data_IF_861770776162
#
_entry.id   IF_861770776162
#
_cell.length_a   1.000
_cell.length_b   1.000
_cell.length_c   1.000
_cell.angle_alpha   90.00
_cell.angle_beta   90.00
_cell.angle_gamma   90.00
#
_symmetry.space_group_name_H-M   'P 1'
#
loop_
_entity.id
_entity.type
_entity.pdbx_description
1 polymer ?
#
# COMPACT_ATOMS: atom_id res chain seq x y z
N UNK A 1 -12.08 27.74 -23.44
CA UNK A 1 -12.36 26.70 -23.11
C UNK A 1 -10.96 25.72 -22.23
N UNK A 2 -10.44 25.84 -21.22
CA UNK A 2 -9.71 25.18 -20.66
C UNK A 2 -9.79 23.53 -21.21
N UNK A 3 -8.91 23.16 -22.13
CA UNK A 3 -9.20 21.31 -22.36
C UNK A 3 -9.18 20.87 -21.35
N UNK A 4 -9.86 19.80 -21.31
CA UNK A 4 -9.97 18.23 -20.17
C UNK A 4 -9.07 17.33 -20.50
N UNK A 5 -8.01 16.94 -19.13
CA UNK A 5 -7.16 16.22 -19.33
C UNK A 5 -7.77 15.02 -20.17
N UNK A 6 -7.07 14.05 -20.21
CA UNK A 6 -6.83 12.65 -21.09
C UNK A 6 -6.16 11.96 -20.33
N UNK A 7 -5.48 12.28 -20.05
CA UNK A 7 -4.26 11.51 -18.74
C UNK A 7 -3.75 12.47 -17.83
N UNK A 8 -3.73 11.90 -16.52
CA UNK A 8 -3.11 12.79 -15.25
C UNK A 8 -2.39 11.39 -14.68
N UNK A 9 -1.29 11.62 -14.45
CA UNK A 9 -0.26 10.90 -13.38
C UNK A 9 1.21 11.49 -13.19
N UNK A 10 1.20 10.84 -11.19
CA UNK A 10 2.93 11.22 -10.93
C UNK A 10 3.80 10.29 -11.63
N UNK A 11 5.12 10.79 -12.17
CA UNK A 11 5.78 10.14 -12.40
C UNK A 11 7.21 9.51 -11.46
N UNK A 12 7.64 8.82 -11.20
CA UNK A 12 8.53 8.42 -10.20
C UNK A 12 9.69 9.47 -10.33
N UNK A 13 9.93 10.39 -10.81
CA UNK A 13 10.76 12.00 -11.06
C UNK A 13 9.78 12.71 -10.03
N UNK A 14 8.94 12.35 -9.37
CA UNK A 14 8.25 13.53 -8.73
C UNK A 14 7.61 14.51 -9.52
N UNK A 15 7.34 14.43 -11.03
CA UNK A 15 6.63 15.51 -12.11
C UNK A 15 5.02 14.99 -12.18
N UNK A 16 4.29 15.90 -12.33
CA UNK A 16 2.79 15.78 -12.60
C UNK A 16 2.72 15.95 -14.40
N UNK A 17 2.71 14.54 -14.72
CA UNK A 17 2.11 14.35 -16.45
C UNK A 17 1.24 14.61 -16.88
N UNK A 18 0.53 15.81 -17.47
CA UNK A 18 -0.93 15.52 -17.98
C UNK A 18 -0.86 15.72 -19.38
N UNK A 19 -1.71 14.66 -20.42
CA UNK A 19 -1.81 15.05 -21.52
C UNK A 19 -3.11 15.70 -22.06
N UNK A 20 -3.07 16.52 -22.87
CA UNK A 20 -4.02 17.29 -23.70
C UNK A 20 -4.27 16.77 -24.98
N UNK A 21 -5.76 16.87 -25.54
CA UNK A 21 -5.93 16.64 -26.63
C UNK A 21 -5.80 17.17 -27.61
N UNK A 22 -5.26 18.57 -27.00
CA UNK A 22 -5.23 19.58 -28.04
C UNK A 22 -3.73 19.53 -27.44
N UNK A 23 -2.36 20.08 -28.46
CA UNK A 23 -1.22 20.92 -27.83
C UNK A 23 -1.57 22.14 -27.16
N UNK A 24 -1.09 22.16 -26.02
CA UNK A 24 -1.10 23.75 -25.38
C UNK A 24 0.03 25.02 -26.14
N UNK A 25 -0.93 25.73 -26.05
CA UNK A 25 -0.36 27.32 -26.26
C UNK A 25 0.93 27.88 -26.04
N UNK A 26 2.35 28.30 -26.51
CA UNK A 26 3.23 28.83 -25.63
C UNK A 26 3.25 29.80 -25.05
N UNK A 27 1.54 29.94 -24.54
CA UNK A 27 1.76 31.06 -23.21
C UNK A 27 0.74 30.25 -22.34
N UNK A 28 1.02 29.19 -21.46
CA UNK A 28 0.42 28.57 -20.84
C UNK A 28 0.74 28.92 -19.56
N UNK A 29 -0.40 29.57 -18.59
CA UNK A 29 -0.12 29.76 -17.41
C UNK A 29 0.37 28.38 -16.90
N UNK A 30 0.44 27.61 -17.01
CA UNK A 30 1.09 26.61 -16.49
C UNK A 30 -0.06 26.07 -15.30
N UNK A 31 0.65 24.69 -14.62
CA UNK A 31 -0.47 24.28 -13.78
C UNK A 31 -0.32 24.49 -12.28
N UNK A 32 -1.33 24.95 -11.30
CA UNK A 32 -1.09 25.44 -10.02
C UNK A 32 -1.68 24.58 -9.10
N UNK A 33 -1.46 23.99 -7.92
CA UNK A 33 -1.51 23.12 -6.90
C UNK A 33 -2.09 23.82 -5.98
N UNK A 34 -2.82 23.90 -5.55
CA UNK A 34 -3.76 24.62 -3.88
C UNK A 34 -3.94 23.55 -3.66
N UNK A 35 -3.49 23.64 -1.69
CA UNK A 35 -3.58 22.12 -0.60
C UNK A 35 -4.94 23.06 -0.29
N UNK A 36 -6.03 21.51 0.46
CA UNK A 36 -7.72 21.95 0.51
C UNK A 36 -7.58 22.87 1.61
N UNK A 37 -6.35 22.17 2.94
CA UNK A 37 -6.82 22.44 4.22
C UNK A 37 -5.85 23.80 4.21
N UNK A 38 -4.86 24.21 4.17
CA UNK A 38 -3.96 25.13 4.20
C UNK A 38 -3.99 26.37 3.31
N UNK A 39 -4.63 26.35 2.11
CA UNK A 39 -4.57 27.21 0.76
C UNK A 39 -3.20 27.65 0.40
N UNK A 40 -2.65 26.89 0.71
CA UNK A 40 -0.61 27.13 0.20
C UNK A 40 -1.04 26.58 -1.08
N UNK A 41 -0.38 27.56 -2.17
CA UNK A 41 -0.35 27.22 -3.73
C UNK A 41 1.38 26.96 -4.25
N UNK A 42 1.68 26.03 -5.02
CA UNK A 42 2.89 25.57 -5.54
C UNK A 42 2.42 25.40 -7.01
N UNK A 43 3.34 25.36 -8.18
CA UNK A 43 3.71 25.30 -9.08
C UNK A 43 3.61 23.57 -9.64
N UNK A 44 2.94 23.15 -10.16
CA UNK A 44 2.93 21.27 -10.20
C UNK A 44 4.19 21.34 -10.65
N UNK A 45 5.19 21.56 -11.63
CA UNK A 45 6.30 21.15 -11.97
C UNK A 45 7.25 20.76 -10.31
N UNK A 46 6.86 20.79 -9.30
CA UNK A 46 7.71 20.73 -8.53
C UNK A 46 7.07 19.89 -6.88
N UNK A 47 6.99 18.88 -7.16
CA UNK A 47 6.03 18.09 -6.53
C UNK A 47 6.72 17.54 -5.12
N UNK A 48 7.79 18.01 -5.29
CA UNK A 48 9.12 17.48 -4.06
C UNK A 48 8.71 18.46 -2.98
N UNK A 49 8.09 19.36 -2.70
CA UNK A 49 7.89 20.79 -1.59
C UNK A 49 6.47 20.67 -1.37
N UNK A 50 5.44 19.67 -1.71
CA UNK A 50 4.11 19.48 -1.59
C UNK A 50 4.11 18.83 0.01
N UNK A 51 3.53 19.72 0.61
CA UNK A 51 3.38 18.99 2.31
C UNK A 51 2.03 17.91 1.99
N UNK A 52 2.14 16.85 3.35
CA UNK A 52 0.94 16.04 3.32
C UNK A 52 -0.37 16.49 3.53
N UNK A 53 -1.84 15.94 2.57
CA UNK A 53 -2.81 16.07 2.80
C UNK A 53 -3.24 16.16 0.97
N UNK A 54 -4.34 17.00 0.79
CA UNK A 54 -5.30 17.12 -0.49
C UNK A 54 -5.12 18.16 -1.41
N UNK A 55 -4.33 18.00 -2.66
CA UNK A 55 -4.11 19.44 -3.43
C UNK A 55 -4.91 19.27 -4.90
N UNK A 56 -5.33 20.39 -5.46
CA UNK A 56 -6.22 20.83 -6.10
C UNK A 56 -5.56 21.37 -7.68
N UNK A 57 -5.45 21.08 -8.67
CA UNK A 57 -4.61 21.53 -9.77
C UNK A 57 -5.84 22.51 -10.68
N UNK A 58 -5.33 23.49 -10.60
CA UNK A 58 -5.92 24.81 -11.57
C UNK A 58 -5.22 24.96 -12.65
N UNK A 59 -5.58 25.73 -13.59
CA UNK A 59 -4.82 26.30 -14.61
C UNK A 59 -5.41 27.62 -15.39
N UNK A 60 -4.64 28.75 -15.44
CA UNK A 60 -5.42 30.13 -15.37
C UNK A 60 -6.49 30.28 -14.27
N UNK A 61 -6.65 29.71 -13.15
CA UNK A 61 -7.42 29.84 -11.61
C UNK A 61 -9.01 29.01 -12.11
N UNK A 62 -8.86 28.01 -13.26
CA UNK A 62 -9.44 27.26 -13.39
C UNK A 62 -9.60 25.76 -13.30
N UNK A 63 -10.33 25.01 -12.35
CA UNK A 63 -10.07 23.67 -11.91
C UNK A 63 -9.39 22.83 -13.13
N UNK A 64 -8.51 21.43 -12.99
CA UNK A 64 -8.58 20.88 -14.08
C UNK A 64 -9.55 20.26 -13.96
N UNK A 65 -10.07 19.90 -15.32
CA UNK A 65 -10.66 19.20 -15.90
C UNK A 65 -10.55 17.95 -16.16
N UNK A 66 -10.96 16.67 -15.54
CA UNK A 66 -10.27 15.18 -16.25
C UNK A 66 -11.45 14.28 -16.10
N UNK A 67 -11.31 13.12 -17.23
CA UNK A 67 -12.57 12.12 -17.08
C UNK A 67 -11.31 10.58 -16.33
N UNK A 68 -9.63 11.00 -16.55
CA UNK A 68 -8.76 9.68 -16.14
C UNK A 68 -9.13 9.75 -14.89
N UNK A 69 -9.62 8.45 -14.13
CA UNK A 69 -8.93 7.95 -12.49
C UNK A 69 -8.13 8.39 -12.09
N UNK A 70 -6.62 8.67 -12.51
CA UNK A 70 -5.65 8.92 -12.09
C UNK A 70 -4.82 7.83 -11.48
N UNK A 71 -5.52 6.39 -11.59
CA UNK A 71 -5.16 5.36 -11.40
C UNK A 71 -3.96 4.41 -12.81
N UNK A 72 -2.82 4.48 -12.07
CA UNK A 72 -2.08 3.50 -12.94
C UNK A 72 -1.14 2.66 -12.20
N UNK A 73 -1.93 1.00 -11.94
CA UNK A 73 -0.80 0.13 -11.36
C UNK A 73 0.88 -0.07 -11.55
N UNK A 74 0.93 0.17 -12.86
CA UNK A 74 2.52 -0.01 -13.48
C UNK A 74 3.16 1.61 -13.20
N UNK A 75 2.33 2.58 -12.92
CA UNK A 75 2.75 3.62 -12.36
C UNK A 75 3.08 4.03 -10.97
N UNK A 76 2.39 3.26 -10.37
CA UNK A 76 2.44 2.87 -8.91
C UNK A 76 3.60 2.34 -8.76
N UNK A 77 3.49 1.80 -9.39
CA UNK A 77 4.56 0.33 -8.92
C UNK A 77 6.20 1.55 -8.79
N UNK A 78 6.52 1.27 -10.41
CA UNK A 78 7.59 2.63 -10.80
C UNK A 78 7.76 3.50 -9.55
N UNK A 79 6.29 3.84 -9.17
CA UNK A 79 6.96 5.24 -8.35
C UNK A 79 7.32 4.66 -6.87
N UNK A 80 6.49 3.75 -6.59
CA UNK A 80 7.14 2.59 -5.20
C UNK A 80 8.37 1.87 -5.18
N UNK A 81 9.04 1.93 -6.60
CA UNK A 81 10.69 1.06 -6.61
C UNK A 81 11.79 1.98 -6.06
N UNK A 82 11.75 3.06 -5.81
CA UNK A 82 12.65 4.25 -5.44
C UNK A 82 12.17 4.47 -4.38
N UNK A 83 13.25 4.43 -3.46
CA UNK A 83 12.98 4.99 -1.95
C UNK A 83 12.78 6.37 -1.89
N UNK A 84 11.86 6.18 -0.74
CA UNK A 84 11.15 7.59 -0.55
C UNK A 84 10.32 7.64 0.66
N UNK A 85 10.28 8.49 1.57
CA UNK A 85 9.46 9.01 2.80
C UNK A 85 7.83 9.13 2.56
N UNK A 86 7.60 9.61 1.10
CA UNK A 86 6.20 10.08 1.16
C UNK A 86 5.41 8.84 -0.33
N UNK A 87 3.97 9.15 -0.25
CA UNK A 87 3.79 9.18 -1.54
C UNK A 87 2.75 9.76 -1.92
N UNK A 88 2.96 10.23 -3.55
CA UNK A 88 1.98 10.87 -4.34
C UNK A 88 0.75 10.37 -5.28
N UNK A 89 -0.14 10.60 -5.04
CA UNK A 89 -1.18 9.86 -5.90
C UNK A 89 -1.97 10.91 -6.61
N UNK A 90 -2.13 11.31 -8.05
CA UNK A 90 -3.29 11.19 -8.83
C UNK A 90 -4.76 10.80 -8.87
N UNK A 91 -5.77 11.86 -8.68
CA UNK A 91 -7.04 10.95 -8.38
C UNK A 91 -8.42 12.37 -9.04
N UNK A 92 -9.29 11.53 -9.80
CA UNK A 92 -10.46 12.38 -9.98
C UNK A 92 -10.97 12.40 -8.62
N UNK A 93 -11.89 13.73 -8.86
CA UNK A 93 -12.93 13.77 -7.54
C UNK A 93 -14.04 13.70 -8.31
N UNK A 94 -15.69 13.75 -7.54
CA UNK A 94 -16.66 12.97 -7.96
C UNK A 94 -17.07 14.51 -8.43
N UNK A 95 -16.72 15.45 -9.09
CA UNK A 95 -16.91 16.59 -9.94
C UNK A 95 -16.01 16.30 -11.40
N UNK A 96 -15.64 15.60 -11.71
CA UNK A 96 -14.32 15.27 -12.56
C UNK A 96 -13.35 16.34 -12.50
N UNK A 97 -12.59 16.55 -11.92
CA UNK A 97 -11.69 17.28 -11.87
C UNK A 97 -10.25 16.69 -11.01
N UNK A 98 -9.11 17.06 -11.42
CA UNK A 98 -7.82 16.81 -11.06
C UNK A 98 -7.53 17.11 -9.65
N UNK A 99 -7.16 16.27 -8.61
CA UNK A 99 -6.20 16.28 -7.48
C UNK A 99 -5.25 15.58 -7.45
N UNK A 100 -4.13 15.92 -6.40
CA UNK A 100 -3.11 15.14 -5.88
C UNK A 100 -3.03 14.76 -4.33
N UNK A 101 -3.07 13.88 -4.05
CA UNK A 101 -2.65 13.27 -2.57
C UNK A 101 -1.61 12.91 -2.30
N UNK A 102 -1.11 13.45 -1.16
CA UNK A 102 0.21 13.30 -0.77
C UNK A 102 -0.13 12.82 0.93
N UNK A 103 0.99 11.92 1.15
CA UNK A 103 1.05 11.17 2.53
C UNK A 103 2.43 11.05 2.76
N UNK A 104 2.81 10.84 3.98
CA UNK A 104 4.04 10.49 4.26
C UNK A 104 3.90 8.56 4.48
N UNK A 105 5.07 7.61 3.94
CA UNK A 105 4.54 6.88 4.22
C UNK A 105 6.44 6.05 4.72
N UNK A 106 6.23 5.21 5.28
CA UNK A 106 7.99 4.19 5.74
C UNK A 106 7.27 3.33 4.65
N UNK A 107 8.82 2.71 4.78
CA UNK A 107 8.96 1.21 3.82
C UNK A 107 8.32 0.35 4.63
N UNK A 108 7.92 -0.71 3.33
CA UNK A 108 7.20 -1.62 3.66
C UNK A 108 7.16 -3.04 2.65
N UNK A 109 6.44 -3.91 2.92
CA UNK A 109 6.27 -5.00 1.66
C UNK A 109 5.11 -4.97 1.07
N UNK A 110 4.82 -4.37 0.27
CA UNK A 110 3.67 -4.57 -1.14
C UNK A 110 3.01 -6.03 -1.09
N UNK A 111 2.13 -6.48 -0.88
CA UNK A 111 2.02 -7.96 -0.51
C UNK A 111 1.13 -8.04 -1.48
N UNK A 112 1.42 -8.88 -2.66
CA UNK A 112 0.74 -9.27 -4.46
C UNK A 112 0.01 -10.83 -3.83
N UNK A 113 0.95 -11.38 -3.44
CA UNK A 113 0.27 -13.10 -3.58
C UNK A 113 0.15 -13.36 -1.87
N UNK A 114 -1.32 -13.71 -1.41
CA UNK A 114 -1.16 -14.57 -0.29
C UNK A 114 -1.88 -15.90 -0.40
N UNK A 115 -1.06 -17.11 -0.02
CA UNK A 115 -2.07 -18.57 0.19
C UNK A 115 -1.73 -19.00 1.33
N UNK A 116 -3.05 -19.53 1.65
CA UNK A 116 -3.05 -20.22 3.16
C UNK A 116 -3.74 -21.47 3.04
N UNK A 117 -2.76 -22.90 2.93
CA UNK A 117 -3.63 -24.04 2.87
C UNK A 117 -2.00 -24.89 3.52
N UNK A 118 -2.40 -26.16 3.29
CA UNK A 118 -1.41 -27.17 4.05
C UNK A 118 -0.68 -26.72 5.35
N UNK A 119 -1.25 -26.06 6.09
CA UNK A 119 -0.82 -25.65 7.38
C UNK A 119 0.06 -24.02 7.52
N UNK A 120 0.24 -23.85 6.13
CA UNK A 120 1.26 -22.54 6.21
C UNK A 120 0.43 -21.47 5.23
N UNK A 121 1.10 -20.61 5.79
CA UNK A 121 0.37 -18.55 5.35
C UNK A 121 1.71 -18.46 4.38
N UNK A 122 1.65 -18.72 2.78
CA UNK A 122 2.66 -18.14 2.49
C UNK A 122 2.32 -16.83 1.72
N UNK A 123 3.56 -16.06 1.15
CA UNK A 123 3.24 -14.66 1.10
C UNK A 123 3.74 -14.05 0.39
N UNK A 124 4.25 -13.98 -1.08
CA UNK A 124 4.77 -12.91 -2.31
C UNK A 124 4.92 -11.67 -2.12
N UNK A 125 5.91 -10.76 -2.49
CA UNK A 125 5.49 -9.12 -2.48
C UNK A 125 6.57 -8.71 -2.81
N UNK A 126 6.73 -7.53 -2.41
CA UNK A 126 8.03 -6.52 -3.20
C UNK A 126 8.07 -5.07 -2.66
N UNK A 127 9.16 -5.36 -1.95
CA UNK A 127 9.72 -3.75 -1.14
C UNK A 127 9.22 -2.59 -1.70
N UNK A 128 8.37 -1.46 -1.24
CA UNK A 128 7.71 -0.64 -1.57
C UNK A 128 8.49 0.51 -0.81
N UNK A 129 8.79 1.90 -1.74
CA UNK A 129 9.28 2.90 -1.12
C UNK A 129 10.88 2.76 -0.36
N UNK A 130 11.61 1.65 -0.20
CA UNK A 130 12.55 1.58 0.39
C UNK A 130 13.80 1.17 -0.43
N UNK A 131 15.01 0.90 0.04
CA UNK A 131 15.87 0.15 -0.41
C UNK A 131 16.30 -1.16 -0.61
N UNK A 132 16.49 -1.93 -1.91
CA UNK A 132 16.75 -3.62 -1.94
C UNK A 132 17.72 -3.44 -0.32
N UNK A 133 17.23 -4.52 0.43
CA UNK A 133 18.21 -4.90 1.47
C UNK A 133 18.62 -6.38 1.27
N UNK A 134 19.69 -6.39 1.70
CA UNK A 134 20.75 -8.15 1.50
C UNK A 134 20.68 -8.37 2.55
N UNK A 135 20.68 -10.01 2.33
CA UNK A 135 20.87 -10.82 3.40
C UNK A 135 19.26 -11.91 3.74
N UNK A 136 19.82 -12.12 5.06
CA UNK A 136 19.03 -13.27 5.68
C UNK A 136 17.65 -12.71 5.82
N UNK A 137 16.59 -13.40 4.95
CA UNK A 137 15.16 -13.01 5.27
C UNK A 137 14.17 -14.33 5.99
N UNK A 138 13.70 -13.80 6.77
CA UNK A 138 12.81 -14.51 7.33
C UNK A 138 10.87 -13.76 7.13
N UNK A 139 9.92 -14.69 7.03
CA UNK A 139 8.43 -14.14 7.68
C UNK A 139 8.17 -14.26 8.86
N UNK A 140 7.92 -13.28 9.77
CA UNK A 140 7.80 -13.49 10.98
C UNK A 140 6.23 -12.91 11.47
N UNK A 141 5.54 -13.38 12.40
CA UNK A 141 4.12 -13.33 12.72
C UNK A 141 4.75 -12.88 14.81
N UNK A 142 3.90 -11.72 14.78
CA UNK A 142 4.12 -11.59 15.96
C UNK A 142 2.90 -10.78 16.56
N UNK A 143 2.20 -11.72 17.97
CA UNK A 143 1.25 -11.43 18.53
C UNK A 143 1.06 -9.74 19.03
N UNK A 144 0.17 -9.51 18.73
CA UNK A 144 -0.60 -8.10 19.61
C UNK A 144 -0.34 -8.38 20.89
N UNK A 145 -0.54 -9.25 21.22
CA UNK A 145 -0.52 -9.63 22.71
C UNK A 145 -0.81 -10.91 23.24
N UNK A 146 0.11 -12.00 23.84
CA UNK A 146 0.86 -12.86 24.22
C UNK A 146 1.94 -13.20 24.04
N UNK A 147 2.05 -14.84 23.19
CA UNK A 147 3.18 -15.59 22.65
C UNK A 147 4.19 -14.55 22.30
N UNK A 148 5.17 -15.27 22.41
CA UNK A 148 6.49 -15.01 21.52
C UNK A 148 6.57 -14.94 20.27
N UNK A 149 7.39 -13.85 19.35
CA UNK A 149 7.08 -14.33 17.59
C UNK A 149 7.38 -15.41 17.53
N UNK A 150 6.60 -15.92 16.33
CA UNK A 150 7.00 -17.38 15.32
C UNK A 150 7.46 -17.05 13.70
N UNK A 151 8.41 -17.48 13.33
CA UNK A 151 9.20 -17.00 12.12
C UNK A 151 9.37 -18.26 11.62
N UNK A 152 9.31 -18.21 9.73
CA UNK A 152 9.37 -19.09 8.97
C UNK A 152 10.33 -18.39 7.89
N UNK A 153 10.76 -19.70 7.42
CA UNK A 153 12.34 -18.97 6.16
C UNK A 153 10.91 -18.11 5.01
N UNK A 154 12.08 -17.33 4.13
CA UNK A 154 11.94 -16.80 3.55
C UNK A 154 13.13 -16.48 2.59
N UNK A 155 12.81 -15.74 1.05
CA UNK A 155 13.97 -15.12 0.78
C UNK A 155 13.52 -14.01 -0.23
N UNK A 156 14.91 -12.89 -0.03
CA UNK A 156 14.93 -11.77 -0.89
C UNK A 156 15.76 -11.36 -2.05
N UNK A 157 15.04 -11.51 -3.57
CA UNK A 157 16.15 -11.45 -4.35
C UNK A 157 15.89 -9.60 -5.08
N UNK A 158 17.00 -9.17 -5.19
CA UNK A 158 16.19 -8.00 -5.39
C UNK A 158 15.51 -7.13 -4.57
N UNK A 159 14.07 -6.87 -4.90
CA UNK A 159 12.90 -6.11 -4.53
C UNK A 159 12.03 -7.22 -4.00
N UNK A 160 12.12 -8.21 -4.29
CA UNK A 160 10.97 -9.39 -4.21
C UNK A 160 11.27 -10.28 -3.29
N UNK A 161 10.26 -10.00 -2.52
CA UNK A 161 9.93 -11.23 -1.55
C UNK A 161 8.93 -12.08 -0.65
N UNK A 162 9.41 -13.33 -1.07
CA UNK A 162 9.12 -14.42 -0.65
C UNK A 162 9.05 -15.54 0.79
N UNK A 163 8.39 -15.58 1.23
CA UNK A 163 8.35 -16.32 2.71
C UNK A 163 6.59 -16.70 2.91
N UNK A 164 7.03 -18.12 4.02
CA UNK A 164 6.17 -18.79 4.81
C UNK A 164 6.47 -19.06 6.10
N UNK A 165 4.96 -18.99 6.97
CA UNK A 165 4.90 -19.16 8.13
C UNK A 165 4.07 -20.44 8.76
N UNK A 166 4.89 -21.20 9.22
CA UNK A 166 3.62 -22.46 9.82
C UNK A 166 2.39 -21.54 11.24
N UNK A 167 0.90 -22.39 10.91
CA UNK A 167 -0.04 -21.85 11.77
C UNK A 167 0.21 -23.01 12.89
N UNK A 168 1.08 -24.23 12.94
CA UNK A 168 0.76 -24.83 14.14
C UNK A 168 1.49 -24.29 15.70
N UNK A 169 2.81 -23.73 15.14
CA UNK A 169 3.36 -23.05 16.36
C UNK A 169 2.39 -21.65 17.26
N UNK A 170 1.85 -21.13 16.13
CA UNK A 170 0.71 -19.84 16.45
C UNK A 170 -0.71 -20.81 17.56
N UNK A 171 -0.72 -21.51 16.76
CA UNK A 171 -1.77 -21.89 17.27
C UNK A 171 -1.83 -22.95 19.26
N UNK A 172 -0.44 -23.65 18.93
CA UNK A 172 -0.31 -24.14 19.91
C UNK A 172 -0.35 -23.36 21.10
N UNK A 173 0.43 -21.91 20.73
CA UNK A 173 1.20 -21.00 21.97
C UNK A 173 -0.14 -20.34 22.09
N UNK A 174 -1.56 -20.52 21.75
CA UNK A 174 -2.91 -19.82 22.03
C UNK A 174 -4.01 -19.84 23.16
N UNK A 175 -3.38 -19.37 24.06
CA UNK A 175 -3.84 -19.82 25.45
C UNK A 175 -5.46 -18.80 25.79
N UNK A 176 -5.49 -17.83 24.63
CA UNK A 176 -6.44 -16.73 24.83
C UNK A 176 -7.61 -17.74 23.28
N UNK A 177 -8.99 -17.12 24.06
CA UNK A 177 -10.23 -17.29 22.76
C UNK A 177 -10.07 -16.94 21.83
N UNK A 178 -9.54 -15.44 21.87
CA UNK A 178 -8.53 -15.02 20.38
C UNK A 178 -7.87 -14.41 20.36
N UNK A 179 -6.65 -14.08 19.19
CA UNK A 179 -5.46 -13.42 19.70
C UNK A 179 -5.08 -13.30 18.10
N UNK A 180 -4.66 -11.80 17.80
CA UNK A 180 -4.00 -11.37 16.47
C UNK A 180 -3.10 -11.06 16.86
N UNK A 181 -2.04 -11.61 15.21
CA UNK A 181 -0.66 -11.63 15.09
C UNK A 181 -0.38 -10.62 13.90
N UNK A 182 0.30 -9.34 13.80
CA UNK A 182 0.94 -8.77 12.91
C UNK A 182 2.02 -9.45 12.34
N UNK A 183 2.21 -9.51 10.80
CA UNK A 183 2.91 -10.15 9.82
C UNK A 183 3.97 -9.13 9.03
N UNK A 184 4.89 -9.37 9.09
CA UNK A 184 6.37 -8.85 9.07
C UNK A 184 7.62 -9.67 8.33
N UNK A 185 7.90 -9.03 7.01
CA UNK A 185 9.25 -9.28 6.22
C UNK A 185 10.32 -8.78 7.39
N UNK A 186 11.29 -9.85 7.41
CA UNK A 186 12.18 -9.32 8.32
C UNK A 186 13.75 -9.50 7.62
N UNK A 187 14.37 -8.92 6.99
CA UNK A 187 15.30 -8.89 6.44
C UNK A 187 16.65 -7.98 7.06
N UNK A 188 17.65 -9.23 6.77
CA UNK A 188 19.24 -8.44 7.86
C UNK A 188 18.92 -7.72 9.74
N UNK A 189 17.72 -8.02 9.95
CA UNK A 189 17.31 -7.64 11.07
C UNK A 189 16.72 -6.02 11.05
N UNK A 190 15.88 -5.70 9.63
CA UNK A 190 15.26 -4.89 9.41
C UNK A 190 13.53 -5.10 9.23
N UNK A 191 12.63 -5.19 9.98
CA UNK A 191 11.45 -5.55 10.25
C UNK A 191 10.54 -4.47 9.53
N UNK A 192 9.93 -4.75 8.12
CA UNK A 192 8.72 -4.10 7.18
C UNK A 192 7.65 -4.74 7.57
N UNK A 193 6.19 -4.10 7.82
CA UNK A 193 5.62 -4.34 7.60
C UNK A 193 5.18 -4.91 6.00
N UNK A 194 3.75 -6.19 6.18
CA UNK A 194 3.10 -6.36 4.95
C UNK A 194 1.76 -5.78 4.66
N UNK A 195 1.83 -5.18 3.89
CA UNK A 195 0.11 -4.42 3.11
C UNK A 195 0.19 -4.81 1.67
N UNK A 196 -0.81 -3.93 1.38
CA UNK A 196 -1.34 -4.30 0.12
C UNK A 196 -2.31 -2.53 -0.04
N UNK A 197 -1.18 -1.85 -0.82
CA UNK A 197 -1.59 0.04 -0.82
C UNK A 197 -1.71 0.03 -2.15
N UNK A 198 -1.32 -0.54 -3.22
CA UNK A 198 -0.89 0.24 -4.51
C UNK A 198 -1.83 -0.11 -5.30
N UNK A 199 -2.63 -1.83 -5.03
CA UNK A 199 -3.97 -1.41 -6.14
C UNK A 199 -4.95 -0.65 -5.74
N UNK A 200 -5.32 0.47 -5.32
CA UNK A 200 -6.24 1.55 -5.35
C UNK A 200 -7.68 0.71 -4.42
N UNK A 201 -7.75 -0.09 -3.48
CA UNK A 201 -8.64 -0.78 -2.85
C UNK A 201 -8.55 -0.73 -1.91
N UNK A 202 -9.51 0.57 -1.18
CA UNK A 202 -9.90 0.70 -0.19
C UNK A 202 -10.76 -0.25 0.59
N UNK A 203 -10.19 0.00 2.28
CA UNK A 203 -11.07 -1.14 2.99
C UNK A 203 -11.14 -2.66 2.11
N UNK A 204 -9.83 -3.15 2.63
CA UNK A 204 -9.74 -4.67 2.52
C UNK A 204 -10.07 -5.14 3.16
N UNK A 205 -10.32 -4.99 4.50
CA UNK A 205 -10.66 -5.67 5.47
C UNK A 205 -12.39 -6.21 5.53
N UNK A 206 -12.96 -5.39 4.70
CA UNK A 206 -14.44 -5.32 4.41
C UNK A 206 -14.75 -6.48 3.31
N UNK A 207 -13.77 -6.03 1.93
CA UNK A 207 -14.28 -6.76 0.68
C UNK A 207 -12.84 -8.00 0.10
N UNK A 208 -12.10 -8.69 1.19
CA UNK A 208 -11.33 -9.77 0.96
C UNK A 208 -11.35 -10.71 1.96
N UNK A 209 -11.53 -11.61 1.60
CA UNK A 209 -11.89 -13.00 2.70
C UNK A 209 -10.65 -14.22 2.04
N UNK A 210 -9.38 -14.27 3.41
CA UNK A 210 -8.84 -15.56 2.80
C UNK A 210 -9.94 -16.77 3.24
N UNK A 211 -9.60 -18.25 3.02
CA UNK A 211 -9.75 -19.23 3.58
C UNK A 211 -9.13 -19.43 4.83
N UNK A 212 -10.09 -20.05 5.91
CA UNK A 212 -9.40 -20.20 7.33
C UNK A 212 -8.71 -21.72 7.07
N UNK A 213 -7.93 -21.85 7.84
CA UNK A 213 -7.05 -23.44 8.16
C UNK A 213 -7.53 -23.82 9.38
N UNK A 214 -7.53 -24.61 9.97
CA UNK A 214 -7.03 -25.16 11.61
C UNK A 214 -6.43 -25.79 11.97
N UNK A 215 -6.03 -26.03 13.40
CA UNK A 215 -4.90 -27.14 13.79
C UNK A 215 -5.88 -26.98 15.27
N UNK A 216 -6.02 -28.56 15.05
CA UNK A 216 -6.91 -28.80 16.21
C UNK A 216 -8.28 -27.60 16.39
N UNK A 217 -8.57 -27.53 17.68
CA UNK A 217 -9.55 -26.57 17.52
C UNK A 217 -9.43 -24.99 17.75
N UNK A 218 -7.92 -24.88 16.91
CA UNK A 218 -7.76 -23.33 16.63
C UNK A 218 -8.04 -23.40 15.25
N UNK A 219 -9.04 -22.29 15.28
CA UNK A 219 -9.35 -21.85 13.50
C UNK A 219 -8.60 -20.22 13.71
N UNK A 220 -7.57 -20.64 12.38
CA UNK A 220 -6.43 -19.54 11.91
C UNK A 220 -6.82 -18.81 10.53
N UNK A 221 -6.66 -17.41 10.13
CA UNK A 221 -7.39 -16.95 9.00
C UNK A 221 -6.49 -15.52 8.78
N UNK A 222 -5.60 -15.34 8.08
CA UNK A 222 -5.38 -14.29 7.24
C UNK A 222 -6.38 -13.38 7.39
N UNK A 223 -5.90 -12.09 6.79
CA UNK A 223 -7.20 -10.88 6.72
C UNK A 223 -5.97 -9.41 6.47
N UNK A 224 -6.89 -8.47 6.04
CA UNK A 224 -6.30 -6.99 6.11
C UNK A 224 -6.90 -6.64 7.60
N UNK A 225 -6.22 -5.15 7.83
CA UNK A 225 -6.76 -4.75 9.02
C UNK A 225 -7.19 -3.41 8.19
N UNK A 226 -7.70 -2.58 9.27
CA UNK A 226 -8.05 -1.05 8.88
C UNK A 226 -6.93 -0.46 8.23
N UNK A 227 -5.69 -0.81 8.14
CA UNK A 227 -4.82 0.07 7.30
C UNK A 227 -4.39 -0.86 6.37
N UNK A 228 -5.31 -1.43 5.61
CA UNK A 228 -4.55 -2.70 4.32
C UNK A 228 -3.24 -3.13 5.34
N UNK A 229 -3.03 -3.85 6.31
CA UNK A 229 -2.11 -4.19 6.65
C UNK A 229 -2.23 -5.60 6.92
N UNK A 230 -1.27 -6.84 6.42
CA UNK A 230 -1.60 -8.26 6.38
C UNK A 230 -1.52 -8.55 7.60
N UNK A 231 -2.46 -9.37 8.20
CA UNK A 231 -2.30 -10.08 9.77
C UNK A 231 -3.30 -11.33 9.93
N UNK A 232 -2.98 -11.98 10.83
CA UNK A 232 -3.91 -13.46 10.72
C UNK A 232 -4.57 -13.23 12.11
N UNK A 233 -5.90 -13.54 11.95
CA UNK A 233 -6.49 -14.22 12.84
C UNK A 233 -7.01 -15.32 13.89
N UNK A 234 -6.67 -15.45 14.96
CA UNK A 234 -6.48 -16.66 15.58
C UNK A 234 -7.63 -17.21 16.54
N UNK A 235 -8.60 -18.08 16.56
CA UNK A 235 -9.37 -17.88 17.76
C UNK A 235 -10.12 -19.81 17.65
N UNK A 236 -10.12 -19.98 18.90
CA UNK A 236 -10.70 -21.14 19.49
C UNK A 236 -11.94 -21.21 18.94
N UNK A 237 -12.66 -22.56 18.24
CA UNK A 237 -13.75 -22.76 18.35
C UNK A 237 -14.04 -23.68 19.30
N UNK A 238 -15.08 -22.94 19.83
CA UNK A 238 -15.58 -24.46 20.65
C UNK A 238 -16.14 -25.11 19.99
N UNK A 239 -16.01 -26.73 20.74
CA UNK A 239 -16.44 -27.98 19.70
C UNK A 239 -18.37 -27.54 20.07
N UNK A 240 -18.90 -27.53 19.05
CA UNK A 240 -20.15 -26.83 19.12
C UNK A 240 -21.41 -28.35 19.59
N UNK A 241 -21.99 -27.87 20.78
CA UNK A 241 -22.92 -28.73 21.18
C UNK A 241 -24.24 -28.95 20.16
#
# INVERSE_FOLDING_TARGET
>A
MSGRAVTSRVGDDDALRIEWPEPIDGNDPGIVLRHVETGEECEAADLKTLSSGVWMASRGGEPVATDDPGFSLDGLWSYAETPRNREIRAFRTSLGTLGLRVREVEPYVEVIRVTAEDGVIQVEGAVAYGEPIRGAARLVAVARRGPEPVSGPASFQGRWFDGGVEIAPMAEAQVRRRVFWDLYAEISGTRLPLATRLDDITDKKTKVRFPAQRVGQVRVRPYYTETDSLAVALSIEEEGS
#
